data_IF_069012315727
#
_entry.id   IF_069012315727
#
_cell.length_a   1.000
_cell.length_b   1.000
_cell.length_c   1.000
_cell.angle_alpha   90.00
_cell.angle_beta   90.00
_cell.angle_gamma   90.00
#
_symmetry.space_group_name_H-M   'P 1'
#
loop_
_entity.id
_entity.type
_entity.pdbx_description
1 polymer ?
#
# COMPACT_ATOMS: atom_id res chain seq x y z
N UNK A 1 12.40 -11.73 14.18
CA UNK A 1 11.67 -12.47 12.63
C UNK A 1 11.09 -13.15 13.24
N UNK A 2 9.69 -14.33 12.90
CA UNK A 2 9.28 -15.14 13.15
C UNK A 2 8.62 -16.04 11.68
N UNK A 3 8.41 -16.89 11.57
CA UNK A 3 7.57 -18.13 10.57
C UNK A 3 6.09 -18.06 11.31
N UNK A 4 5.61 -17.76 10.00
CA UNK A 4 3.83 -17.83 10.96
C UNK A 4 3.38 -18.83 9.79
N UNK A 5 3.47 -19.46 8.69
CA UNK A 5 3.56 -20.81 7.92
C UNK A 5 4.13 -21.35 7.56
N UNK A 6 4.04 -22.47 7.23
CA UNK A 6 4.61 -23.50 6.22
C UNK A 6 3.68 -24.17 4.55
N UNK A 7 4.64 -24.04 3.82
CA UNK A 7 3.52 -24.51 2.68
C UNK A 7 4.54 -25.28 2.56
N UNK A 8 4.20 -26.08 1.16
CA UNK A 8 4.74 -27.25 0.33
C UNK A 8 4.11 -27.25 -1.30
N UNK A 9 4.98 -27.18 -2.06
CA UNK A 9 5.16 -26.85 -3.53
C UNK A 9 3.86 -28.05 -4.20
N UNK A 10 2.96 -27.41 -5.06
CA UNK A 10 2.02 -27.97 -5.84
C UNK A 10 1.99 -27.39 -7.69
N UNK A 11 1.31 -28.76 -8.24
CA UNK A 11 1.70 -28.70 -9.92
C UNK A 11 2.08 -27.24 -9.98
N UNK A 12 0.77 -26.33 -9.84
CA UNK A 12 0.73 -25.24 -10.61
C UNK A 12 1.10 -23.92 -9.11
N UNK A 13 1.64 -24.07 -7.87
CA UNK A 13 1.74 -23.12 -7.07
C UNK A 13 2.04 -23.32 -5.34
N UNK A 14 1.42 -22.97 -4.39
CA UNK A 14 1.68 -23.63 -3.20
C UNK A 14 0.38 -23.43 -2.72
N UNK A 15 0.58 -24.62 -1.69
CA UNK A 15 -0.62 -25.14 -0.54
C UNK A 15 0.14 -25.25 0.68
N UNK A 16 -0.58 -24.63 1.75
CA UNK A 16 -0.03 -25.02 2.97
C UNK A 16 -0.85 -24.49 4.41
N UNK A 17 -0.73 -23.97 5.44
CA UNK A 17 -1.32 -23.63 6.17
C UNK A 17 -0.54 -22.25 6.95
N UNK A 18 -1.53 -21.07 7.30
CA UNK A 18 -0.78 -20.00 8.39
C UNK A 18 -1.54 -20.16 9.42
N UNK A 19 -0.72 -19.70 10.63
CA UNK A 19 -1.38 -19.92 11.79
C UNK A 19 -0.26 -18.40 12.85
N UNK A 20 -0.95 -17.61 13.32
CA UNK A 20 -0.75 -16.83 14.17
C UNK A 20 -1.47 -17.09 15.31
N UNK A 21 -1.30 -15.50 16.06
CA UNK A 21 -2.42 -15.74 17.02
C UNK A 21 -3.69 -15.44 17.27
N UNK A 22 -4.00 -14.42 16.07
CA UNK A 22 -5.19 -14.45 15.83
C UNK A 22 -5.93 -15.07 15.21
N UNK A 23 -5.07 -15.35 13.77
CA UNK A 23 -6.05 -16.70 12.63
C UNK A 23 -5.25 -17.56 12.74
N UNK A 24 -6.19 -18.88 12.36
CA UNK A 24 -5.85 -20.12 12.03
C UNK A 24 -6.18 -20.78 11.17
N UNK A 25 -5.44 -20.59 9.49
CA UNK A 25 -6.00 -20.99 8.45
C UNK A 25 -5.25 -22.79 7.94
N UNK A 26 -5.83 -23.18 8.53
CA UNK A 26 -5.46 -24.72 7.54
C UNK A 26 -5.01 -25.05 6.27
N UNK A 27 -5.67 -24.24 6.10
CA UNK A 27 -5.76 -24.39 4.21
C UNK A 27 -5.33 -22.91 3.25
N UNK A 28 -4.22 -22.48 3.18
CA UNK A 28 -4.19 -21.78 2.30
C UNK A 28 -3.65 -22.33 0.75
N UNK A 29 -4.09 -21.29 0.02
CA UNK A 29 -3.51 -21.50 -1.58
C UNK A 29 -3.19 -20.98 -2.19
N UNK A 30 -2.06 -20.69 -2.89
CA UNK A 30 -1.20 -19.92 -4.05
C UNK A 30 -1.26 -20.07 -5.14
N UNK A 31 -2.74 -20.03 -6.01
CA UNK A 31 -3.32 -19.51 -7.20
C UNK A 31 -2.22 -18.72 -8.35
N UNK A 32 -1.72 -19.03 -9.28
CA UNK A 32 -0.99 -18.05 -10.15
C UNK A 32 -2.25 -17.00 -10.27
N UNK A 33 -1.93 -15.97 -11.08
CA UNK A 33 -3.37 -15.01 -11.11
C UNK A 33 -2.79 -15.18 -12.71
N UNK A 34 -4.00 -14.97 -13.38
CA UNK A 34 -4.55 -14.69 -14.64
C UNK A 34 -4.79 -13.32 -14.85
N UNK A 35 -3.42 -12.98 -16.01
CA UNK A 35 -3.90 -11.34 -15.43
C UNK A 35 -2.08 -10.85 -15.95
N UNK A 36 -1.83 -10.34 -17.60
CA UNK A 36 -0.17 -10.36 -17.87
C UNK A 36 -0.62 -9.07 -17.65
N UNK A 37 0.54 -8.15 -16.65
CA UNK A 37 0.29 -7.41 -16.21
C UNK A 37 1.45 -6.75 -15.77
N UNK A 38 2.54 -6.49 -15.98
CA UNK A 38 4.03 -6.26 -15.40
C UNK A 38 4.13 -5.87 -14.21
N UNK A 39 2.76 -5.17 -13.51
CA UNK A 39 2.77 -4.96 -11.96
C UNK A 39 1.92 -5.56 -11.65
N UNK A 40 1.37 -6.48 -12.11
CA UNK A 40 0.36 -7.58 -11.64
C UNK A 40 0.78 -8.36 -10.48
N UNK A 41 0.20 -9.13 -9.41
CA UNK A 41 0.36 -10.44 -8.65
C UNK A 41 0.74 -11.32 -8.95
N UNK A 42 1.96 -12.19 -9.13
CA UNK A 42 2.09 -13.24 -10.16
C UNK A 42 1.20 -13.98 -9.15
N UNK A 43 1.17 -14.43 -7.76
CA UNK A 43 0.08 -15.10 -7.35
C UNK A 43 -1.06 -14.79 -6.53
N UNK A 44 -2.12 -15.53 -6.77
CA UNK A 44 -3.21 -14.44 -5.80
C UNK A 44 -3.18 -15.58 -4.41
N UNK A 45 -3.33 -15.36 -3.26
CA UNK A 45 -3.45 -15.96 -2.10
C UNK A 45 -4.89 -15.91 -1.74
N UNK A 46 -5.23 -17.10 -1.24
CA UNK A 46 -6.91 -17.31 -0.83
C UNK A 46 -6.77 -18.05 0.45
N UNK A 47 -7.34 -18.19 1.36
CA UNK A 47 -7.53 -18.60 3.03
C UNK A 47 -8.80 -19.39 2.92
N UNK A 48 -9.33 -20.36 2.60
CA UNK A 48 -10.23 -21.16 2.24
C UNK A 48 -10.82 -20.64 0.88
N UNK A 49 -12.07 -20.61 1.47
CA UNK A 49 -13.17 -19.27 0.30
C UNK A 49 -12.89 -17.79 0.43
N UNK A 50 -12.11 -17.48 0.53
CA UNK A 50 -12.12 -15.81 1.10
C UNK A 50 -10.52 -16.06 0.29
N UNK A 51 -10.42 -14.42 -0.24
CA UNK A 51 -9.41 -14.03 -0.73
C UNK A 51 -8.22 -13.11 0.61
N UNK A 52 -7.17 -13.80 0.71
CA UNK A 52 -6.43 -13.06 1.58
C UNK A 52 -5.07 -12.86 1.23
N UNK A 53 -4.42 -11.95 0.35
CA UNK A 53 -3.52 -11.58 0.00
C UNK A 53 -3.38 -12.08 -1.61
N UNK A 54 -2.30 -11.74 -2.40
CA UNK A 54 -1.16 -11.70 -3.05
C UNK A 54 0.47 -11.95 -3.01
N UNK A 55 0.96 -12.30 -3.26
CA UNK A 55 2.10 -12.58 -3.90
C UNK A 55 2.75 -12.00 -4.95
N UNK A 56 4.43 -11.24 -4.99
CA UNK A 56 5.33 -11.32 -5.98
C UNK A 56 6.50 -11.64 -6.11
N UNK A 57 6.62 -12.64 -7.47
CA UNK A 57 8.10 -13.23 -7.50
C UNK A 57 8.87 -11.97 -7.87
N UNK A 58 10.47 -12.57 -6.66
CA UNK A 58 11.92 -11.14 -6.26
C UNK A 58 12.95 -12.06 -6.12
N UNK A 59 13.67 -11.90 -6.49
CA UNK A 59 14.92 -12.00 -6.60
C UNK A 59 16.06 -11.22 -5.92
N UNK A 60 16.61 -12.00 -4.75
CA UNK A 60 17.34 -11.28 -3.41
C UNK A 60 18.43 -10.07 -4.75
N UNK A 61 19.21 -9.18 -4.19
CA UNK A 61 20.52 -8.85 -4.26
C UNK A 61 22.02 -10.33 -4.07
N UNK A 62 21.51 -11.47 -3.02
CA UNK A 62 22.28 -12.08 -2.97
C UNK A 62 21.90 -13.50 -4.28
N UNK A 63 20.88 -13.17 -5.11
CA UNK A 63 20.66 -13.88 -6.22
C UNK A 63 19.69 -14.92 -5.97
N UNK A 64 19.44 -15.29 -4.41
CA UNK A 64 18.16 -16.27 -4.00
C UNK A 64 16.78 -15.62 -4.54
N UNK A 65 15.79 -16.39 -5.14
CA UNK A 65 14.46 -16.53 -5.63
C UNK A 65 13.19 -16.55 -4.24
N UNK A 66 12.48 -15.55 -3.89
CA UNK A 66 12.02 -15.53 -2.68
C UNK A 66 10.38 -14.89 -3.05
N UNK A 67 9.58 -15.54 -3.12
CA UNK A 67 8.24 -14.22 -2.92
C UNK A 67 7.93 -13.40 -2.06
N UNK A 68 7.62 -12.09 -2.60
CA UNK A 68 7.08 -10.91 -1.46
C UNK A 68 5.62 -11.08 -1.14
N UNK A 69 5.06 -11.35 0.15
CA UNK A 69 3.56 -11.69 0.10
C UNK A 69 3.24 -10.59 0.72
N UNK A 70 2.25 -10.04 0.49
CA UNK A 70 0.70 -9.15 1.16
C UNK A 70 -0.15 -9.90 1.64
N UNK A 71 -0.37 -10.45 3.07
CA UNK A 71 -1.63 -10.75 3.44
C UNK A 71 -2.49 -9.37 3.68
N UNK A 72 -3.93 -9.57 3.46
CA UNK A 72 -4.89 -8.12 3.79
C UNK A 72 -6.15 -9.38 3.94
N UNK A 73 -6.49 -9.02 5.47
CA UNK A 73 -7.99 -9.56 6.29
C UNK A 73 -8.04 -8.70 7.00
N UNK A 74 -9.42 -8.73 7.03
CA UNK A 74 -9.92 -7.46 8.11
C UNK A 74 -9.54 -8.06 9.80
N UNK A 75 -9.44 -9.37 10.27
CA UNK A 75 -8.88 -9.39 11.39
C UNK A 75 -7.42 -8.97 11.83
N UNK A 76 -6.67 -8.46 11.28
CA UNK A 76 -5.64 -7.71 10.98
C UNK A 76 -5.51 -6.04 11.36
N UNK A 77 -5.26 -5.37 12.28
CA UNK A 77 -5.14 -3.90 12.25
C UNK A 77 -4.48 -3.13 11.10
N UNK A 78 -3.59 -4.12 10.71
CA UNK A 78 -2.59 -3.68 9.63
C UNK A 78 -2.11 -4.35 8.79
N UNK A 79 -2.04 -4.27 6.91
CA UNK A 79 -1.39 -5.05 6.37
C UNK A 79 -0.20 -5.85 6.42
N UNK A 80 -0.01 -7.40 6.42
CA UNK A 80 1.11 -8.10 6.50
C UNK A 80 1.95 -8.28 5.26
N UNK A 81 3.28 -8.45 5.79
CA UNK A 81 4.29 -8.36 4.94
C UNK A 81 4.79 -8.97 5.30
N UNK A 82 5.11 -10.26 4.34
CA UNK A 82 5.76 -11.71 4.55
C UNK A 82 7.03 -11.84 2.84
N UNK A 83 7.51 -12.86 3.42
CA UNK A 83 8.32 -13.38 2.63
C UNK A 83 8.03 -14.97 2.80
N UNK A 84 7.91 -15.70 1.36
CA UNK A 84 7.79 -17.06 1.15
C UNK A 84 9.32 -17.60 1.02
N UNK A 85 9.80 -17.96 1.17
CA UNK A 85 11.66 -18.49 1.24
C UNK A 85 11.42 -20.18 1.23
N UNK A 86 11.82 -20.97 0.39
CA UNK A 86 11.97 -22.21 0.30
C UNK A 86 13.46 -22.91 1.57
N UNK A 87 13.35 -23.58 1.94
CA UNK A 87 13.85 -24.10 3.16
C UNK A 87 15.32 -24.84 3.07
N UNK A 88 15.97 -25.81 3.68
CA UNK A 88 16.77 -26.78 2.87
C UNK A 88 16.23 -28.57 3.19
N UNK A 89 15.03 -28.32 2.82
CA UNK A 89 14.67 -29.53 2.59
C UNK A 89 13.55 -28.97 0.99
N UNK A 90 14.02 -29.49 -0.07
CA UNK A 90 13.94 -28.80 -1.55
C UNK A 90 11.91 -29.37 -1.69
N UNK A 91 11.23 -28.36 -1.93
CA UNK A 91 9.65 -28.65 -1.97
C UNK A 91 9.10 -27.76 -0.69
N UNK A 92 9.86 -27.65 0.48
CA UNK A 92 8.81 -26.95 1.37
C UNK A 92 9.42 -25.68 1.41
N UNK A 93 8.80 -24.50 1.89
CA UNK A 93 8.80 -23.33 2.03
C UNK A 93 8.28 -22.58 3.17
N UNK A 94 9.32 -21.73 3.96
CA UNK A 94 8.39 -21.16 5.07
C UNK A 94 8.18 -19.87 4.77
N UNK A 95 6.95 -19.13 5.39
CA UNK A 95 6.48 -17.99 5.50
C UNK A 95 7.20 -17.41 6.47
N UNK A 96 7.65 -16.11 6.12
CA UNK A 96 8.47 -15.44 7.11
C UNK A 96 8.22 -14.30 7.33
N UNK A 97 7.39 -13.90 8.09
CA UNK A 97 7.25 -12.42 8.92
C UNK A 97 8.31 -11.72 9.80
N UNK A 98 8.26 -10.52 9.28
CA UNK A 98 9.34 -9.72 10.14
C UNK A 98 8.17 -7.85 10.64
N UNK A 99 8.50 -7.98 12.14
CA UNK A 99 7.89 -6.33 12.44
C UNK A 99 8.73 -5.57 12.02
N UNK A 100 8.90 -4.41 10.85
CA UNK A 100 9.49 -3.19 10.90
C UNK A 100 9.55 -2.55 12.12
N UNK A 101 10.86 -1.75 12.55
CA UNK A 101 11.53 -1.58 13.69
C UNK A 101 10.81 -0.47 14.51
N UNK A 102 9.91 -0.59 15.68
CA UNK A 102 8.78 0.30 16.30
C UNK A 102 9.36 1.65 16.16
N UNK A 103 10.68 2.26 16.64
CA UNK A 103 11.32 3.58 16.33
C UNK A 103 11.27 4.10 14.90
N UNK A 104 10.41 4.08 13.92
CA UNK A 104 10.33 4.76 13.01
C UNK A 104 9.37 5.60 13.32
N UNK A 105 9.65 6.97 12.79
CA UNK A 105 8.87 8.06 13.60
C UNK A 105 7.62 8.53 12.48
N UNK A 106 7.73 7.75 11.43
CA UNK A 106 6.08 7.93 10.24
C UNK A 106 5.12 7.33 11.32
N UNK A 107 5.46 6.22 11.83
CA UNK A 107 4.32 5.23 12.47
C UNK A 107 2.84 5.73 13.39
N UNK A 108 3.43 7.02 13.66
CA UNK A 108 2.69 7.86 14.41
C UNK A 108 1.27 8.69 14.16
N UNK A 109 1.49 8.48 12.53
CA UNK A 109 0.10 9.23 11.70
C UNK A 109 -0.55 8.02 11.15
N UNK A 110 -1.67 7.15 11.52
CA UNK A 110 -3.01 6.70 11.49
C UNK A 110 -3.55 8.53 12.09
N UNK A 111 -4.08 9.17 11.26
CA UNK A 111 -5.04 10.31 11.95
C UNK A 111 -6.55 9.70 12.44
N UNK A 112 -6.45 9.40 13.50
CA UNK A 112 -8.00 9.37 14.25
C UNK A 112 -9.07 10.62 13.80
N UNK A 113 -9.59 10.31 12.87
CA UNK A 113 -10.29 11.39 12.31
C UNK A 113 -10.97 12.39 13.93
N UNK A 114 -11.03 12.65 13.78
CA UNK A 114 -11.57 13.73 15.27
C UNK A 114 -10.34 15.19 15.92
N UNK A 115 -10.22 15.92 14.93
CA UNK A 115 -10.09 16.97 15.36
C UNK A 115 -10.23 19.00 14.51
N UNK A 116 -10.71 19.66 15.15
CA UNK A 116 -11.10 21.01 14.53
C UNK A 116 -10.03 21.60 13.47
N UNK A 117 -10.18 21.97 12.72
CA UNK A 117 -9.56 22.81 11.12
C UNK A 117 -9.27 24.66 12.01
N UNK A 118 -8.34 25.07 12.39
CA UNK A 118 -8.13 25.87 12.93
C UNK A 118 -8.15 27.17 12.06
N UNK A 119 -9.38 28.04 12.00
CA UNK A 119 -9.27 29.21 11.21
C UNK A 119 -8.68 30.18 11.29
N UNK A 120 -7.34 30.42 11.10
CA UNK A 120 -6.54 31.22 11.52
C UNK A 120 -5.94 32.67 10.17
N UNK A 121 -6.86 32.98 10.35
CA UNK A 121 -6.90 34.42 9.89
C UNK A 121 -5.66 35.27 10.52
N UNK A 122 -4.86 35.94 9.84
CA UNK A 122 -3.81 36.73 10.18
C UNK A 122 -3.59 37.94 9.04
N UNK A 123 -4.37 39.22 9.81
CA UNK A 123 -3.69 40.75 9.01
C UNK A 123 -3.03 41.02 8.87
N UNK A 124 -2.26 41.98 7.75
CA UNK A 124 -0.74 42.59 7.79
C UNK A 124 -1.39 44.28 7.52
N UNK A 125 -0.81 45.52 8.45
CA UNK A 125 -1.41 46.51 8.47
C UNK A 125 -0.52 47.18 7.18
N UNK A 126 -0.95 48.71 6.83
CA UNK A 126 -0.57 49.40 6.18
C UNK A 126 0.92 50.09 6.16
N UNK A 127 1.32 50.64 5.38
CA UNK A 127 2.03 51.96 4.89
C UNK A 127 2.32 52.14 3.84
N UNK A 128 1.95 52.32 2.15
CA UNK A 128 1.96 53.87 1.94
C UNK A 128 3.09 54.08 1.24
N UNK A 129 3.48 54.08 0.07
CA UNK A 129 3.94 55.20 -0.80
C UNK A 129 3.68 55.17 -2.20
N UNK A 130 3.57 56.74 -2.68
CA UNK A 130 2.74 57.30 -3.17
C UNK A 130 3.43 58.00 -5.13
N UNK A 131 2.95 57.59 -6.38
CA UNK A 131 3.43 58.20 -7.47
C UNK A 131 2.50 57.51 -8.54
N UNK A 132 1.41 58.14 -8.67
CA UNK A 132 1.27 59.21 -9.82
C UNK A 132 1.98 59.00 -11.22
N UNK A 133 0.34 59.18 -12.21
CA UNK A 133 0.23 59.89 -13.82
C UNK A 133 1.61 59.01 -14.61
N UNK A 134 1.27 58.05 -15.47
CA UNK A 134 0.68 58.71 -16.87
C UNK A 134 -0.13 57.06 -17.63
N UNK A 135 -1.09 57.20 -18.36
CA UNK A 135 -1.79 58.18 -19.16
C UNK A 135 -2.95 57.86 -20.10
N UNK A 136 -3.63 58.84 -20.78
CA UNK A 136 -4.89 58.15 -21.92
C UNK A 136 -4.32 58.40 -22.95
N UNK A 137 -4.72 58.16 -24.16
CA UNK A 137 -6.46 57.64 -24.04
C UNK A 137 -6.68 56.57 -25.08
N UNK A 138 -7.60 55.35 -25.39
CA UNK A 138 -8.99 56.28 -25.75
C UNK A 138 -9.67 55.93 -27.37
N UNK A 139 -10.42 55.81 -27.81
CA UNK A 139 -11.86 55.35 -27.51
C UNK A 139 -11.47 54.28 -28.56
N UNK A 140 -12.87 53.56 -29.03
CA UNK A 140 -14.14 53.61 -29.20
C UNK A 140 -15.19 52.28 -28.78
N UNK A 141 -16.48 52.46 -28.39
CA UNK A 141 -17.95 53.03 -29.21
C UNK A 141 -18.81 51.39 -29.07
N UNK A 142 -20.09 51.23 -29.49
CA UNK A 142 -21.08 50.49 -29.05
C UNK A 142 -21.54 49.61 -29.34
N UNK A 143 -23.29 49.53 -28.34
CA UNK A 143 -24.42 48.74 -29.14
C UNK A 143 -24.70 47.39 -29.99
N UNK A 144 -25.67 46.59 -29.72
CA UNK A 144 -26.77 46.55 -28.84
C UNK A 144 -27.17 45.35 -28.86
N UNK A 145 -28.42 44.95 -27.80
CA UNK A 145 -28.81 43.51 -27.92
C UNK A 145 -30.42 43.60 -28.13
N UNK A 146 -31.41 42.58 -28.85
CA UNK A 146 -32.71 42.40 -29.17
C UNK A 146 -32.67 41.76 -30.51
N UNK A 147 -33.50 41.11 -31.16
CA UNK A 147 -34.20 40.36 -30.79
C UNK A 147 -34.38 38.88 -30.66
#
# INVERSE_FOLDING_TARGET
>A
MATIGTFSRTTNGFSGSVKTLNLNVKTVRFAPADGENEKGPDFRIFAGVTKSGAAWKKTSREGRDYHSVKLDDPSFPALIYASLVETDTEGDFSLIWSRPPQNDPTRHQAPLQGGAWPCSGQVQPRLCQTQQATLWPAPCAPSSPAT
#
